data_IF_406505864828
#
_entry.id   IF_406505864828
#
_cell.length_a   1.000
_cell.length_b   1.000
_cell.length_c   1.000
_cell.angle_alpha   90.00
_cell.angle_beta   90.00
_cell.angle_gamma   90.00
#
_symmetry.space_group_name_H-M   'P 1'
#
loop_
_entity.id
_entity.type
_entity.pdbx_description
1 polymer ?
#
# COMPACT_ATOMS: atom_id res chain seq x y z
N UNK A 1 -25.03 7.74 0.28
CA UNK A 1 -24.23 7.02 -0.61
C UNK A 1 -22.77 7.94 -0.85
N UNK A 2 -21.92 7.04 -0.96
CA UNK A 2 -20.62 7.04 -0.87
C UNK A 2 -19.55 5.74 -1.40
N UNK A 3 -20.34 5.09 -2.49
CA UNK A 3 -20.25 4.03 -3.50
C UNK A 3 -18.83 4.57 -4.10
N UNK A 4 -18.24 6.07 -4.29
CA UNK A 4 -17.93 6.53 -5.00
C UNK A 4 -15.87 6.59 -5.07
N UNK A 5 -14.78 5.92 -4.17
CA UNK A 5 -14.34 5.38 -3.99
C UNK A 5 -13.74 4.81 -4.97
N UNK A 6 -14.55 3.37 -5.06
CA UNK A 6 -14.08 2.16 -5.84
C UNK A 6 -13.81 1.44 -4.70
N UNK A 7 -13.81 1.49 -3.54
CA UNK A 7 -12.81 1.07 -2.24
C UNK A 7 -13.79 -0.64 -2.20
N UNK A 8 -12.58 -2.13 -2.39
CA UNK A 8 -12.74 -3.23 -1.89
C UNK A 8 -11.59 -2.98 -0.52
N UNK A 9 -12.57 -3.57 0.67
CA UNK A 9 -12.14 -3.68 1.88
C UNK A 9 -11.27 -5.22 1.82
N UNK A 10 -10.22 -5.51 2.34
CA UNK A 10 -9.98 -6.61 2.58
C UNK A 10 -10.22 -6.97 3.48
N UNK A 11 -11.20 -8.68 3.73
CA UNK A 11 -12.18 -9.00 4.91
C UNK A 11 -11.03 -9.95 5.22
N UNK A 12 -10.94 -10.62 4.36
CA UNK A 12 -10.09 -11.85 5.22
C UNK A 12 -9.01 -11.66 5.98
N UNK A 13 -9.06 -11.82 7.63
CA UNK A 13 -7.73 -11.55 8.44
C UNK A 13 -6.73 -12.93 7.88
N UNK A 14 -6.76 -13.80 7.74
CA UNK A 14 -6.17 -14.73 6.74
C UNK A 14 -5.28 -14.33 5.45
N UNK A 15 -5.62 -13.37 4.88
CA UNK A 15 -4.96 -12.95 3.79
C UNK A 15 -3.91 -11.84 4.19
N UNK A 16 -4.76 -10.86 5.05
CA UNK A 16 -4.45 -9.59 5.51
C UNK A 16 -2.70 -10.18 6.31
N UNK A 17 -3.17 -10.82 7.20
CA UNK A 17 -1.47 -11.55 8.15
C UNK A 17 -0.66 -12.13 6.84
N UNK A 18 -1.04 -13.07 6.01
CA UNK A 18 -0.35 -13.49 5.00
C UNK A 18 0.73 -12.46 4.40
N UNK A 19 0.11 -11.14 3.72
CA UNK A 19 0.24 -10.45 3.08
C UNK A 19 1.49 -9.36 3.79
N UNK A 20 1.26 -8.78 5.44
CA UNK A 20 2.27 -8.72 6.01
C UNK A 20 3.40 -9.22 6.54
N UNK A 21 3.39 -10.81 6.45
CA UNK A 21 4.12 -11.97 6.54
C UNK A 21 5.04 -12.04 5.31
N UNK A 22 4.34 -11.78 3.88
CA UNK A 22 5.36 -12.03 2.61
C UNK A 22 5.92 -10.58 2.65
N UNK A 23 5.40 -9.30 3.35
CA UNK A 23 6.60 -8.09 3.10
C UNK A 23 7.54 -8.41 3.29
N UNK A 24 7.69 -9.14 4.95
CA UNK A 24 8.88 -9.27 5.44
C UNK A 24 9.44 -8.34 5.69
N UNK A 25 9.17 -6.83 6.39
CA UNK A 25 9.85 -5.37 6.69
C UNK A 25 10.46 -6.28 8.06
N UNK A 26 11.60 -5.47 8.31
CA UNK A 26 12.84 -5.09 9.57
C UNK A 26 11.34 -4.46 10.78
N UNK A 27 12.04 -4.90 11.54
CA UNK A 27 11.04 -4.49 12.62
C UNK A 27 10.96 -2.64 13.27
N UNK A 28 12.18 -2.16 12.62
CA UNK A 28 12.68 -0.80 12.69
C UNK A 28 11.98 0.14 11.12
N UNK A 29 11.32 -0.64 10.43
CA UNK A 29 11.56 -0.13 9.28
C UNK A 29 10.50 0.95 9.28
N UNK A 30 10.49 2.17 8.59
CA UNK A 30 9.47 2.90 8.70
C UNK A 30 8.42 2.89 7.53
N UNK A 31 7.21 2.35 8.02
CA UNK A 31 6.33 1.58 7.30
C UNK A 31 5.11 3.14 6.71
N UNK A 32 4.63 3.69 5.07
CA UNK A 32 3.27 3.64 5.12
C UNK A 32 2.72 3.35 4.65
N UNK A 33 1.59 3.03 5.44
CA UNK A 33 0.66 2.33 4.69
C UNK A 33 -0.92 3.35 3.64
N UNK A 34 -1.02 2.91 3.12
CA UNK A 34 -2.05 3.94 1.70
C UNK A 34 -3.27 2.83 1.72
N UNK A 35 -3.88 3.52 1.90
CA UNK A 35 -5.77 3.36 2.14
C UNK A 35 -5.97 2.01 2.89
N UNK A 36 -5.33 2.19 4.57
CA UNK A 36 -5.39 1.15 5.54
C UNK A 36 -6.95 1.05 5.60
N UNK A 37 -8.02 1.43 5.17
CA UNK A 37 -9.91 1.17 5.39
C UNK A 37 -9.74 1.42 6.59
N UNK A 38 -10.32 -0.38 6.94
CA UNK A 38 -10.82 -0.12 8.38
C UNK A 38 -9.45 -1.16 9.20
N UNK A 39 -8.49 -1.23 8.44
CA UNK A 39 -7.60 -1.49 9.33
C UNK A 39 -6.90 -2.75 9.31
N UNK A 40 -7.32 -3.42 8.28
CA UNK A 40 -7.04 -5.02 8.03
C UNK A 40 -5.21 -5.19 7.80
N UNK A 41 -4.73 -4.28 7.32
CA UNK A 41 -3.28 -4.61 7.30
C UNK A 41 -2.65 -4.02 8.26
N UNK A 42 -3.26 -2.96 8.67
CA UNK A 42 -3.29 -2.09 9.93
C UNK A 42 -3.28 -3.22 11.39
N UNK A 43 -3.98 -3.58 11.44
CA UNK A 43 -3.82 -4.73 12.59
C UNK A 43 -2.65 -5.76 12.74
N UNK A 44 -2.44 -5.99 11.59
CA UNK A 44 -1.16 -7.57 11.17
C UNK A 44 0.09 -6.09 11.33
N UNK A 45 0.36 -5.28 11.05
CA UNK A 45 1.73 -4.22 11.14
C UNK A 45 2.02 -3.59 12.66
N UNK A 46 0.59 -3.14 13.35
CA UNK A 46 0.93 -2.49 14.61
C UNK A 46 1.70 -4.05 15.39
N UNK A 47 1.62 -5.63 15.09
CA UNK A 47 2.14 -6.41 15.93
C UNK A 47 3.61 -6.56 15.95
N UNK A 48 4.55 -6.28 15.25
CA UNK A 48 5.75 -6.39 14.81
C UNK A 48 6.25 -4.92 13.95
N UNK A 49 5.54 -3.56 14.14
CA UNK A 49 6.12 -2.11 13.70
C UNK A 49 5.56 -1.18 14.79
N UNK A 50 6.63 -0.30 15.37
CA UNK A 50 6.15 0.92 15.96
C UNK A 50 6.24 1.81 15.37
N UNK A 51 6.67 2.03 13.76
CA UNK A 51 6.70 3.17 13.23
C UNK A 51 6.03 3.30 12.02
N UNK A 52 5.03 3.01 12.47
CA UNK A 52 3.69 3.36 11.50
C UNK A 52 3.08 4.49 11.05
N UNK A 53 2.89 4.81 9.70
CA UNK A 53 2.44 6.13 9.49
C UNK A 53 0.86 5.63 8.39
N UNK A 54 -0.57 5.59 8.66
CA UNK A 54 -0.99 5.47 7.68
C UNK A 54 -1.99 7.43 6.70
N UNK A 55 -1.41 6.59 5.30
CA UNK A 55 -2.13 7.51 4.75
C UNK A 55 -3.72 7.23 4.16
N UNK A 56 -4.91 8.26 4.25
CA UNK A 56 -6.13 7.88 3.90
C UNK A 56 -6.72 9.37 3.32
N UNK A 57 -7.67 9.18 2.30
CA UNK A 57 -8.15 10.10 1.61
C UNK A 57 -10.07 10.25 2.46
N UNK A 58 -10.49 8.76 2.62
CA UNK A 58 -11.83 9.38 3.20
C UNK A 58 -12.15 9.66 4.81
N UNK A 59 -12.29 10.77 5.07
CA UNK A 59 -12.04 11.65 6.39
C UNK A 59 -13.07 10.93 7.24
N UNK A 60 -14.07 10.07 6.87
CA UNK A 60 -14.53 9.20 7.65
C UNK A 60 -14.45 8.16 8.31
N UNK A 61 -13.34 7.49 7.05
CA UNK A 61 -12.67 6.13 8.12
C UNK A 61 -11.59 6.35 8.75
N UNK A 62 -10.72 7.77 8.37
CA UNK A 62 -9.40 8.92 9.00
C UNK A 62 -9.95 8.65 10.78
N UNK A 63 -11.74 9.42 10.79
CA UNK A 63 -12.15 9.40 12.73
C UNK A 63 -12.21 8.02 12.79
N UNK A 64 -12.84 6.96 12.53
CA UNK A 64 -12.76 5.32 12.64
C UNK A 64 -11.59 5.15 13.19
N UNK A 65 -10.69 5.31 12.67
CA UNK A 65 -9.27 4.36 12.35
C UNK A 65 -8.43 5.51 13.63
N UNK A 66 -8.35 6.44 13.55
CA UNK A 66 -8.58 7.67 15.15
C UNK A 66 -8.85 6.90 16.32
N UNK A 67 -9.95 6.43 16.52
CA UNK A 67 -11.02 6.25 17.61
C UNK A 67 -10.35 4.75 18.05
N UNK A 68 -9.90 3.77 16.91
CA UNK A 68 -9.56 1.99 16.89
C UNK A 68 -8.23 2.03 17.09
N UNK A 69 -7.59 3.27 16.58
CA UNK A 69 -5.92 3.11 17.17
C UNK A 69 -5.53 4.82 18.01
N UNK A 70 -6.49 4.85 19.31
CA UNK A 70 -5.88 6.02 19.67
C UNK A 70 -4.97 5.97 20.56
N UNK A 71 -4.78 4.21 21.23
CA UNK A 71 -3.61 4.13 22.41
C UNK A 71 -2.01 3.39 20.98
N UNK A 72 -2.32 3.72 20.41
CA UNK A 72 -0.99 3.37 19.23
C UNK A 72 -0.30 4.93 19.21
N UNK A 73 1.10 4.76 18.78
CA UNK A 73 2.08 5.70 18.70
C UNK A 73 1.79 5.66 16.62
N UNK A 74 0.79 5.88 16.05
CA UNK A 74 1.13 5.70 14.91
C UNK A 74 0.88 7.57 14.18
N UNK A 75 0.71 7.58 12.95
CA UNK A 75 0.70 9.05 12.29
C UNK A 75 -0.74 8.88 11.60
N UNK A 76 -1.57 9.44 11.98
CA UNK A 76 -2.86 9.36 10.11
C UNK A 76 -2.58 10.81 9.48
N UNK A 77 -2.66 10.59 8.59
CA UNK A 77 -2.40 11.99 7.13
C UNK A 77 -3.65 11.54 6.31
N UNK A 78 -4.77 12.61 6.20
CA UNK A 78 -5.44 13.25 5.63
C UNK A 78 -5.08 13.52 4.15
N UNK A 79 -4.75 12.63 3.37
CA UNK A 79 -3.94 13.14 1.86
C UNK A 79 -4.29 12.26 1.06
N UNK A 80 -4.07 12.85 -0.57
CA UNK A 80 -3.82 11.55 -1.78
C UNK A 80 -2.69 10.95 -1.74
N UNK A 81 -2.82 9.94 -1.84
CA UNK A 81 -1.84 9.11 -2.10
C UNK A 81 -1.13 9.21 -3.92
N UNK A 82 -2.05 9.44 -4.18
CA UNK A 82 -1.17 10.14 -5.91
C UNK A 82 -0.57 11.36 -5.67
N UNK A 83 -0.58 12.02 -4.76
CA UNK A 83 -0.05 13.67 -4.99
C UNK A 83 0.93 13.31 -3.54
N UNK A 84 0.97 12.96 -2.65
CA UNK A 84 1.56 12.85 -1.46
C UNK A 84 3.10 12.61 -1.99
N UNK A 85 4.03 13.94 -0.95
CA UNK A 85 5.23 13.04 -0.83
C UNK A 85 5.51 13.34 -0.01
N UNK A 86 7.21 11.97 0.56
CA UNK A 86 7.78 11.72 1.52
C UNK A 86 8.58 13.32 1.52
N UNK A 87 8.89 13.43 2.94
CA UNK A 87 9.89 14.60 3.29
C UNK A 87 10.93 13.64 4.08
N UNK A 88 12.46 14.54 4.35
CA UNK A 88 13.10 13.87 4.98
C UNK A 88 14.23 12.90 4.04
N UNK A 89 14.76 12.45 4.78
CA UNK A 89 15.99 11.43 4.62
C UNK A 89 16.14 10.19 4.67
N UNK A 90 15.06 9.88 5.24
CA UNK A 90 14.78 8.51 6.07
C UNK A 90 14.02 7.44 5.13
N UNK A 91 14.78 6.45 4.86
CA UNK A 91 13.86 5.49 4.26
C UNK A 91 12.89 4.92 4.65
N UNK A 92 11.97 4.56 3.63
CA UNK A 92 10.59 4.68 4.02
C UNK A 92 9.80 2.95 3.15
N UNK A 93 9.27 1.98 3.74
CA UNK A 93 8.53 0.87 2.85
C UNK A 93 6.89 1.32 2.74
N UNK A 94 6.74 1.09 1.78
CA UNK A 94 5.27 1.48 1.23
C UNK A 94 4.23 -0.07 1.25
N UNK A 95 3.19 0.07 2.31
CA UNK A 95 2.12 -1.04 2.25
C UNK A 95 0.67 -0.40 1.75
N UNK A 96 -0.16 -1.54 1.33
CA UNK A 96 -1.56 -0.88 0.97
C UNK A 96 -2.19 -1.91 -0.35
N UNK A 97 -3.43 -1.84 0.10
CA UNK A 97 -4.46 -2.86 -0.57
C UNK A 97 -5.23 -1.63 -1.58
N UNK A 98 -4.15 -1.48 -2.70
CA UNK A 98 -4.92 0.03 -3.90
C UNK A 98 -5.89 -0.17 -4.68
N UNK A 99 -7.32 0.72 -4.77
CA UNK A 99 -8.21 0.25 -5.59
C UNK A 99 -7.66 0.56 -6.79
N UNK A 100 -8.43 -0.05 -8.06
CA UNK A 100 -8.10 -0.09 -9.49
C UNK A 100 -7.84 1.00 -10.33
N UNK A 101 -9.02 2.38 -9.82
CA UNK A 101 -8.79 3.42 -10.72
C UNK A 101 -7.82 4.47 -10.52
N UNK A 102 -6.95 4.00 -9.05
CA UNK A 102 -5.64 4.91 -8.80
C UNK A 102 -4.59 3.78 -8.20
N UNK A 103 -4.57 2.89 -8.61
CA UNK A 103 -3.37 1.84 -8.19
C UNK A 103 -2.03 2.53 -9.26
N UNK A 104 -2.55 2.81 -10.64
CA UNK A 104 -1.11 3.48 -11.14
C UNK A 104 -0.70 4.49 -11.03
N UNK A 105 -1.36 5.60 -10.50
CA UNK A 105 -1.02 7.06 -10.35
C UNK A 105 -0.52 6.80 -8.52
N UNK A 106 -0.69 6.05 -7.59
CA UNK A 106 -0.07 6.25 -6.36
C UNK A 106 1.42 5.06 -6.77
N UNK A 107 1.89 4.17 -7.42
CA UNK A 107 2.68 3.21 -8.10
C UNK A 107 3.54 4.43 -8.69
N UNK A 108 3.26 5.03 -9.57
CA UNK A 108 4.23 5.64 -10.00
C UNK A 108 4.68 7.20 -9.10
N UNK A 109 3.73 7.39 -8.55
CA UNK A 109 4.03 9.01 -7.58
C UNK A 109 5.27 8.24 -6.59
N UNK A 110 5.22 7.08 -5.74
CA UNK A 110 5.99 6.56 -4.66
C UNK A 110 7.38 5.38 -5.78
N UNK A 111 7.50 5.37 -6.83
CA UNK A 111 8.55 5.24 -7.60
C UNK A 111 9.06 6.12 -7.86
N UNK A 112 8.93 7.37 -8.27
CA UNK A 112 9.49 8.39 -8.51
C UNK A 112 9.73 9.32 -7.32
N UNK A 113 9.83 8.76 -6.35
CA UNK A 113 10.46 9.29 -4.60
C UNK A 113 11.50 8.61 -4.60
N UNK A 114 12.60 9.41 -3.37
CA UNK A 114 13.66 9.33 -3.29
C UNK A 114 13.54 8.11 -1.65
N UNK A 115 14.40 7.10 -1.48
CA UNK A 115 14.18 6.96 0.17
C UNK A 115 13.37 5.92 0.17
N UNK A 116 13.06 5.02 -0.89
CA UNK A 116 11.92 4.28 -0.97
C UNK A 116 12.85 2.75 -1.00
N UNK A 117 12.51 1.89 0.29
CA UNK A 117 13.34 0.80 -0.02
C UNK A 117 12.70 -0.28 -0.21
N UNK A 118 11.10 -0.45 -0.08
CA UNK A 118 10.49 -1.76 -0.72
C UNK A 118 8.81 -1.25 -0.85
N UNK A 119 7.96 -1.96 -1.87
CA UNK A 119 6.87 -1.20 -1.72
C UNK A 119 6.01 -2.40 -2.02
N UNK A 120 4.69 -2.93 -1.05
CA UNK A 120 4.10 -3.77 -1.38
C UNK A 120 2.87 -3.82 -1.69
N UNK A 121 1.90 -3.90 -2.70
CA UNK A 121 0.76 -3.63 -2.78
C UNK A 121 -0.57 -5.26 -3.41
N UNK A 122 -1.32 -5.26 -2.70
CA UNK A 122 -2.20 -5.84 -3.34
C UNK A 122 -3.39 -5.06 -4.81
N UNK A 123 -3.06 -5.42 -5.73
CA UNK A 123 -3.73 -4.76 -7.00
C UNK A 123 -4.82 -5.84 -7.70
N UNK A 124 -5.52 -5.18 -8.95
CA UNK A 124 -6.54 -6.10 -9.98
C UNK A 124 -5.03 -7.32 -10.48
N UNK A 125 -5.44 -8.48 -10.77
CA UNK A 125 -4.62 -9.32 -11.46
C UNK A 125 -3.84 -8.84 -12.60
N UNK A 126 -5.08 -8.18 -13.47
CA UNK A 126 -4.45 -7.44 -14.79
C UNK A 126 -3.36 -6.80 -14.94
N UNK A 127 -3.52 -5.57 -13.71
CA UNK A 127 -2.17 -4.90 -13.23
C UNK A 127 -1.21 -5.46 -13.16
N UNK A 128 -1.58 -6.47 -12.21
CA UNK A 128 -0.21 -6.81 -11.89
C UNK A 128 0.36 -7.58 -12.65
N UNK A 129 0.02 -8.34 -13.56
CA UNK A 129 0.47 -9.25 -14.98
C UNK A 129 1.38 -8.44 -15.71
N UNK A 130 0.57 -7.05 -15.54
CA UNK A 130 1.14 -5.89 -16.64
C UNK A 130 2.32 -5.31 -16.18
N UNK A 131 2.32 -5.24 -14.80
CA UNK A 131 3.76 -4.36 -14.26
C UNK A 131 4.84 -5.77 -14.28
N UNK A 132 4.37 -6.80 -14.43
CA UNK A 132 4.94 -7.78 -14.38
C UNK A 132 5.57 -8.94 -15.80
N UNK A 133 5.39 -8.41 -16.41
CA UNK A 133 5.40 -8.87 -18.07
C UNK A 133 6.66 -9.16 -18.31
N UNK A 134 7.27 -9.90 -18.88
CA UNK A 134 8.44 -9.67 -19.78
C UNK A 134 8.59 -9.31 -21.08
N UNK A 135 9.40 -9.33 -21.90
CA UNK A 135 9.18 -8.95 -23.30
C UNK A 135 8.52 -9.07 -24.39
N UNK A 136 8.28 -8.74 -25.15
CA UNK A 136 7.41 -8.22 -26.36
C UNK A 136 5.65 -7.70 -25.63
N UNK A 137 6.11 -7.70 -24.45
CA UNK A 137 4.00 -7.42 -23.77
C UNK A 137 4.02 -6.40 -22.58
N UNK A 138 5.40 -6.30 -22.79
CA UNK A 138 5.72 -4.50 -21.89
C UNK A 138 4.79 -3.37 -22.13
N UNK A 139 4.15 -2.74 -21.15
CA UNK A 139 3.17 -1.47 -21.19
C UNK A 139 4.46 -0.59 -20.72
N UNK A 140 3.90 0.65 -21.20
CA UNK A 140 4.75 1.90 -20.40
C UNK A 140 4.63 1.60 -18.60
N UNK A 141 3.98 1.28 -18.65
CA UNK A 141 3.73 1.09 -16.69
C UNK A 141 5.31 -0.19 -16.76
N UNK A 142 4.95 -1.11 -17.46
CA UNK A 142 6.00 -2.08 -16.87
C UNK A 142 7.77 -1.83 -17.32
N UNK A 143 7.92 -0.66 -17.94
CA UNK A 143 8.80 -0.44 -18.44
C UNK A 143 9.57 0.18 -17.42
N UNK A 144 8.85 1.50 -16.85
CA UNK A 144 8.86 2.46 -16.04
C UNK A 144 9.37 1.47 -14.91
N UNK A 145 8.35 0.82 -14.09
CA UNK A 145 8.40 0.01 -12.97
C UNK A 145 10.18 -0.93 -12.39
N UNK A 146 9.78 -1.90 -13.84
CA UNK A 146 11.08 -2.35 -13.94
C UNK A 146 12.63 -1.63 -14.23
N UNK A 147 12.90 -0.54 -15.21
CA UNK A 147 13.47 -0.01 -14.89
C UNK A 147 14.37 0.90 -13.57
N UNK A 148 13.40 0.77 -13.00
CA UNK A 148 14.39 1.84 -11.55
C UNK A 148 13.87 0.64 -10.49
N UNK A 149 12.61 -0.50 -10.82
CA UNK A 149 12.99 -1.58 -9.45
C UNK A 149 12.75 -3.27 -10.06
N UNK A 150 12.92 -3.92 -9.05
CA UNK A 150 13.19 -5.05 -8.92
C UNK A 150 11.69 -5.60 -8.51
N UNK A 151 10.36 -6.67 -9.41
CA UNK A 151 9.42 -6.41 -9.26
C UNK A 151 9.25 -8.19 -9.41
N UNK A 152 8.12 -8.83 -8.65
CA UNK A 152 7.97 -9.85 -8.01
C UNK A 152 6.29 -9.95 -8.13
N UNK A 153 5.57 -11.01 -8.07
CA UNK A 153 4.82 -11.31 -8.02
C UNK A 153 5.00 -12.49 -6.46
N UNK A 154 4.15 -11.78 -5.26
CA UNK A 154 4.07 -12.06 -3.86
C UNK A 154 2.74 -13.06 -3.62
N UNK A 155 1.46 -13.15 -4.39
CA UNK A 155 0.40 -14.27 -4.17
C UNK A 155 -0.74 -14.13 -4.67
N UNK A 156 -1.46 -14.44 -5.39
CA UNK A 156 -2.72 -14.75 -6.56
C UNK A 156 -3.74 -14.87 -5.19
N UNK A 157 -4.62 -13.69 -4.99
CA UNK A 157 -5.86 -13.69 -4.24
C UNK A 157 -7.07 -14.41 -5.42
N UNK A 158 -7.47 -15.06 -4.70
CA UNK A 158 -8.61 -15.40 -5.30
C UNK A 158 -9.79 -14.56 -4.54
N UNK A 159 -11.34 -13.99 -5.49
CA UNK A 159 -11.97 -13.02 -4.71
C UNK A 159 -13.20 -14.49 -4.10
N UNK A 160 -13.28 -14.01 -2.89
CA UNK A 160 -14.14 -14.44 -1.80
C UNK A 160 -15.77 -14.22 -1.83
#
# INVERSE_FOLDING_TARGET
>A
MKKILGQNFLINDSIAKKIVELANFCQDDEIIEIGPGNGSLTDHLLIYHNKLTLLEIDFNLIKKLKIKYRNYNLKIINEDARFFKITGDKDRSIIGNLPYYASNKIIRNFLNQKNIKKMIFTIQKEVGQQITASDGKKSFLSFLVQSIADVKELLIIKPT
#
